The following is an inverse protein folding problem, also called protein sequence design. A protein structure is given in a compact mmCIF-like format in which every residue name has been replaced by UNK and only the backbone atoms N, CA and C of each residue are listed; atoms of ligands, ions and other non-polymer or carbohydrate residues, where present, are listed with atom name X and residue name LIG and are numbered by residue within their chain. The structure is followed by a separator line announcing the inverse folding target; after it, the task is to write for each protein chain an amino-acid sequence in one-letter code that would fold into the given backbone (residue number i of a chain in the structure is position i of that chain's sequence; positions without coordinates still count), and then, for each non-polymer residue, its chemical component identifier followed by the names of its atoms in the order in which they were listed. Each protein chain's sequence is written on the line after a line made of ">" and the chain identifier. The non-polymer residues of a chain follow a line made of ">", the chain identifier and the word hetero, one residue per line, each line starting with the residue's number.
data_IF_094323775644
#
_entry.id   IF_094323775644
#
_cell.length_a   1.000
_cell.length_b   1.000
_cell.length_c   1.000
_cell.angle_alpha   90.00
_cell.angle_beta   90.00
_cell.angle_gamma   90.00
#
_symmetry.space_group_name_H-M   'P 1'
#
loop_
_entity.id
_entity.type
_entity.pdbx_description
1 polymer ?
#
# COMPACT_ATOMS: atom_id res chain seq x y z
N UNK A 1 -3.86 5.70 -8.61
CA UNK A 1 -3.10 5.33 -7.17
C UNK A 1 -2.56 4.24 -7.52
N UNK A 2 -0.96 4.11 -7.13
CA UNK A 2 -1.00 2.63 -6.82
C UNK A 2 -1.14 1.72 -5.74
N UNK A 3 -1.48 0.59 -5.25
CA UNK A 3 -1.51 -0.04 -4.17
C UNK A 3 -0.98 -1.04 -4.74
N UNK A 4 -0.49 -2.05 -3.20
CA UNK A 4 0.05 -3.77 -3.03
C UNK A 4 -0.35 -4.14 -2.26
N UNK A 5 -0.90 -5.85 -2.44
CA UNK A 5 -0.78 -6.57 -1.35
C UNK A 5 0.26 -6.92 -0.50
N UNK A 6 1.26 -6.46 -0.38
CA UNK A 6 2.06 -6.52 0.13
C UNK A 6 2.82 -5.33 1.31
N UNK A 7 2.38 -5.65 2.74
CA UNK A 7 2.51 -4.59 3.56
C UNK A 7 3.86 -4.07 3.73
N UNK A 8 5.17 -5.23 3.56
CA UNK A 8 6.37 -5.38 4.00
C UNK A 8 6.87 -4.56 2.64
N UNK A 9 6.80 -4.33 1.55
CA UNK A 9 7.11 -3.74 0.24
C UNK A 9 6.44 -1.95 0.69
N UNK A 10 5.34 -2.03 0.36
CA UNK A 10 4.61 -0.69 0.87
C UNK A 10 5.25 -0.04 2.17
N UNK A 11 5.65 -0.92 3.57
CA UNK A 11 6.82 0.10 4.34
C UNK A 11 7.83 0.11 3.46
N UNK A 12 8.49 -0.78 3.39
CA UNK A 12 9.63 -0.77 3.01
C UNK A 12 10.68 0.90 2.15
N UNK A 13 9.14 0.59 1.32
CA UNK A 13 9.91 1.88 0.01
C UNK A 13 8.67 3.53 0.26
N UNK A 14 7.73 3.21 0.98
CA UNK A 14 6.43 4.33 0.17
C UNK A 14 6.10 4.54 2.16
N UNK A 15 6.52 3.86 2.81
CA UNK A 15 6.05 3.72 4.34
C UNK A 15 6.60 5.55 4.96
N UNK A 16 6.06 5.62 5.70
CA UNK A 16 6.22 7.40 6.32
C UNK A 16 6.39 7.08 7.44
N UNK A 17 7.49 7.92 7.66
CA UNK A 17 8.06 7.94 9.06
C UNK A 17 7.65 9.00 9.76
N UNK A 18 7.13 9.17 11.08
CA UNK A 18 6.73 9.91 12.30
C UNK A 18 7.48 9.38 13.19
N UNK A 19 7.86 10.66 14.46
CA UNK A 19 8.35 10.75 15.75
C UNK A 19 7.22 11.06 16.95
N UNK A 20 6.51 10.47 17.50
CA UNK A 20 5.59 10.38 18.47
C UNK A 20 6.71 10.25 20.26
N UNK A 21 6.85 11.43 21.09
CA UNK A 21 7.36 11.00 22.38
C UNK A 21 8.44 10.24 22.15
N UNK A 22 9.40 10.82 21.41
CA UNK A 22 10.51 9.86 21.11
C UNK A 22 10.79 8.71 20.75
N UNK A 23 9.71 8.18 19.99
CA UNK A 23 9.53 6.95 19.46
C UNK A 23 9.51 7.00 18.16
N UNK A 24 10.03 6.32 17.25
CA UNK A 24 9.80 6.12 15.65
C UNK A 24 8.80 4.79 15.11
N UNK A 25 8.29 5.59 14.01
CA UNK A 25 7.03 4.35 13.88
C UNK A 25 7.23 4.72 12.16
N UNK A 26 6.55 3.86 12.15
CA UNK A 26 6.38 3.71 10.30
C UNK A 26 5.08 3.97 10.04
N UNK A 27 4.40 3.93 9.30
CA UNK A 27 2.68 3.97 8.73
C UNK A 27 3.07 3.95 7.31
N UNK A 28 1.94 3.04 7.27
CA UNK A 28 1.39 2.78 5.75
C UNK A 28 -0.70 2.69 5.55
N UNK A 29 -1.07 3.31 4.81
CA UNK A 29 -2.42 3.34 4.85
C UNK A 29 -2.94 2.05 4.20
N UNK A 30 -4.49 1.63 5.06
CA UNK A 30 -4.67 0.15 4.46
C UNK A 30 -6.12 0.82 3.78
N UNK A 31 -6.06 0.13 2.30
CA UNK A 31 -7.22 0.24 1.64
C UNK A 31 -8.09 -1.04 1.41
N UNK A 32 -9.06 -0.58 1.10
CA UNK A 32 -10.26 -1.65 0.02
C UNK A 32 -10.37 -1.39 -0.96
N UNK A 33 -9.90 -2.72 -1.75
CA UNK A 33 -10.03 -2.07 -3.17
C UNK A 33 -11.31 -2.68 -3.67
N UNK A 34 -11.90 -2.18 -4.23
CA UNK A 34 -13.02 -3.30 -5.43
C UNK A 34 -12.65 -3.31 -6.57
N UNK A 35 -12.25 -4.84 -6.81
CA UNK A 35 -11.25 -5.49 -7.83
C UNK A 35 -12.80 -5.75 -8.57
N UNK A 36 -13.99 -5.65 -8.70
CA UNK A 36 -15.14 -5.40 -9.53
C UNK A 36 -15.23 -4.31 -10.68
N UNK A 37 -14.74 -2.71 -10.09
CA UNK A 37 -14.85 -2.03 -10.57
C UNK A 37 -13.36 -1.50 -10.80
N UNK A 38 -12.54 -2.19 -10.75
CA UNK A 38 -10.76 -1.79 -10.86
C UNK A 38 -10.19 -2.56 -12.65
N UNK A 39 -10.32 -3.70 -13.10
CA UNK A 39 -10.41 -3.64 -14.23
C UNK A 39 -9.37 -4.80 -14.43
N UNK A 40 -9.44 -5.54 -15.17
CA UNK A 40 -7.74 -6.67 -15.04
C UNK A 40 -6.23 -5.58 -15.46
N UNK A 41 -6.58 -4.76 -16.64
CA UNK A 41 -5.57 -4.39 -16.84
C UNK A 41 -4.72 -3.21 -16.08
N UNK A 42 -5.60 -3.16 -14.45
CA UNK A 42 -4.77 -2.36 -13.79
C UNK A 42 -4.06 -3.45 -12.84
N UNK A 43 -4.64 -4.38 -12.75
CA UNK A 43 -4.00 -5.29 -11.59
C UNK A 43 -2.36 -5.89 -12.37
N UNK A 44 -1.12 -5.95 -12.01
CA UNK A 44 0.23 -5.83 -12.28
C UNK A 44 0.76 -7.00 -11.55
N UNK A 45 0.74 -7.97 -12.62
CA UNK A 45 1.21 -9.73 -11.87
C UNK A 45 2.65 -9.32 -11.23
N UNK A 46 3.71 -9.91 -10.89
CA UNK A 46 4.81 -9.70 -10.03
C UNK A 46 5.83 -9.85 -11.40
N UNK A 47 5.54 -11.19 -12.43
CA UNK A 47 6.01 -10.74 -13.56
C UNK A 47 6.28 -9.59 -14.58
N UNK A 48 4.74 -8.77 -14.49
CA UNK A 48 4.95 -7.37 -14.88
C UNK A 48 5.78 -6.47 -14.44
N UNK A 49 5.49 -6.46 -12.96
CA UNK A 49 6.34 -5.52 -12.20
C UNK A 49 7.53 -5.06 -12.10
N UNK A 50 8.45 -6.49 -12.23
CA UNK A 50 10.18 -7.05 -12.09
C UNK A 50 10.13 -6.48 -10.69
N UNK A 51 9.37 -6.12 -10.44
CA UNK A 51 9.40 -5.69 -8.44
C UNK A 51 9.39 -6.85 -7.37
N UNK A 52 9.53 -7.96 -7.70
CA UNK A 52 8.97 -8.83 -6.88
C UNK A 52 7.39 -8.83 -6.36
N UNK A 53 6.93 -7.88 -6.33
CA UNK A 53 5.20 -8.20 -6.27
C UNK A 53 4.56 -7.58 -6.76
N UNK A 54 3.34 -7.59 -6.36
CA UNK A 54 1.87 -7.36 -7.63
C UNK A 54 1.85 -5.86 -7.14
N UNK A 55 1.27 -5.19 -7.69
CA UNK A 55 0.47 -3.45 -7.68
C UNK A 55 -1.10 -4.00 -8.50
N UNK A 56 -1.72 -2.90 -7.94
CA UNK A 56 -3.07 -2.32 -8.25
C UNK A 56 -3.13 -0.97 -8.70
N UNK A 57 -3.82 -0.52 -9.45
CA UNK A 57 -3.90 0.83 -10.46
C UNK A 57 -5.40 1.41 -10.23
N UNK A 58 -5.46 1.76 -9.00
CA UNK A 58 -7.17 2.64 -8.75
C UNK A 58 -7.06 3.82 -9.84
N UNK A 59 -7.80 4.28 -10.52
CA UNK A 59 -7.88 5.31 -11.84
C UNK A 59 -8.76 6.32 -11.02
N UNK A 60 -9.95 5.19 -10.37
CA UNK A 60 -11.10 6.22 -9.98
C UNK A 60 -11.00 5.97 -8.04
N UNK A 61 -11.80 6.93 -7.17
CA UNK A 61 -11.69 6.68 -5.59
C UNK A 61 -13.15 6.34 -6.25
N UNK A 62 -13.63 5.56 -6.65
CA UNK A 62 -15.02 4.37 -6.18
C UNK A 62 -14.59 3.27 -6.21
N UNK A 63 -13.07 3.00 -6.98
CA UNK A 63 -12.84 1.72 -7.05
C UNK A 63 -11.73 1.32 -5.36
N UNK A 64 -11.73 2.77 -4.27
CA UNK A 64 -10.97 2.40 -3.04
C UNK A 64 -11.59 3.41 -2.00
N UNK A 65 -12.02 2.30 -0.95
CA UNK A 65 -12.17 2.87 0.48
C UNK A 65 -11.25 2.42 1.21
N UNK A 66 -11.06 4.09 2.04
CA UNK A 66 -10.45 3.90 3.16
C UNK A 66 -10.63 3.07 4.31
N UNK A 67 -9.62 1.91 4.85
CA UNK A 67 -9.74 0.88 5.91
C UNK A 67 -9.34 1.02 7.57
N UNK A 68 -7.78 1.52 7.13
CA UNK A 68 -7.23 2.14 8.18
C UNK A 68 -6.16 2.00 8.37
N UNK A 69 -5.33 2.78 9.63
CA UNK A 69 -3.16 2.78 8.80
C UNK A 69 -3.08 2.06 9.82
N UNK A 70 -1.76 0.96 9.15
CA UNK A 70 -1.12 0.33 9.92
C UNK A 70 0.62 1.08 10.48
N UNK A 71 0.53 0.92 11.73
CA UNK A 71 1.77 1.56 12.06
C UNK A 71 3.04 0.31 13.18
N UNK A 72 3.84 0.44 12.14
CA UNK A 72 4.82 -0.04 12.79
C UNK A 72 5.61 0.55 13.53
N UNK A 73 6.29 -0.04 14.84
CA UNK A 73 7.28 0.90 15.51
C UNK A 73 8.44 0.16 15.25
N UNK A 74 9.54 1.28 14.83
CA UNK A 74 10.95 1.73 14.22
C UNK A 74 11.75 0.95 15.74
N UNK A 75 12.35 -0.02 15.73
CA UNK A 75 13.48 -0.38 16.61
C UNK A 75 14.44 0.42 16.42
N UNK A 76 14.66 1.40 17.95
CA UNK A 76 16.07 2.44 17.63
C UNK A 76 17.47 1.20 17.85
#
# INVERSE_FOLDING_TARGET
>A
MYFTPSPEHALNNYGVELECDKKKYKLIIQVRIDYANLGPENIKSVEETGRGVEYWIATDKEQIRPYGICIYPLDN
#
